data_IF_040326024197
#
_entry.id   IF_040326024197
#
_cell.length_a   1.000
_cell.length_b   1.000
_cell.length_c   1.000
_cell.angle_alpha   90.00
_cell.angle_beta   90.00
_cell.angle_gamma   90.00
#
_symmetry.space_group_name_H-M   'P 1'
#
loop_
_entity.id
_entity.type
_entity.pdbx_description
1 polymer ?
#
# COMPACT_ATOMS: atom_id res chain seq x y z
N UNK A 1 5.78 3.96 -2.33
CA UNK A 1 4.32 2.62 -2.46
C UNK A 1 5.03 1.42 -3.11
N UNK A 2 5.71 0.99 -4.09
CA UNK A 2 5.58 0.25 -5.04
C UNK A 2 6.86 -0.59 -3.82
N UNK A 3 7.86 -0.02 -3.15
CA UNK A 3 9.04 -1.14 -2.27
C UNK A 3 7.99 -1.23 -0.81
N UNK A 4 7.07 -0.41 -0.57
CA UNK A 4 6.52 -0.86 0.49
C UNK A 4 5.76 -2.30 -0.01
N UNK A 5 5.11 -1.90 -0.86
CA UNK A 5 4.32 -3.48 -0.87
C UNK A 5 5.49 -4.18 -1.70
N UNK A 6 6.14 -4.63 -2.02
CA UNK A 6 7.85 -5.27 -1.97
C UNK A 6 8.36 -5.84 -0.52
N UNK A 7 8.21 -4.88 0.32
CA UNK A 7 8.78 -5.39 1.83
C UNK A 7 7.59 -6.45 1.64
N UNK A 8 6.61 -5.80 2.07
CA UNK A 8 5.30 -6.86 2.82
C UNK A 8 5.67 -8.22 1.87
N UNK A 9 5.67 -8.07 0.82
CA UNK A 9 5.93 -9.58 0.34
C UNK A 9 6.78 -10.47 0.32
N UNK A 10 8.21 -9.63 0.43
CA UNK A 10 9.52 -10.40 0.65
C UNK A 10 9.05 -10.70 1.97
N UNK A 11 8.46 -9.82 2.86
CA UNK A 11 8.76 -10.64 4.47
C UNK A 11 6.75 -11.36 5.04
N UNK A 12 6.21 -11.14 4.31
CA UNK A 12 5.09 -12.04 4.55
C UNK A 12 4.20 -12.64 3.31
N UNK A 13 5.08 -12.98 2.29
CA UNK A 13 4.15 -13.50 1.08
C UNK A 13 3.95 -15.08 1.21
N UNK A 14 4.82 -15.44 2.08
CA UNK A 14 4.24 -16.38 2.40
C UNK A 14 3.41 -17.33 3.09
N UNK A 15 2.82 -16.39 4.32
CA UNK A 15 1.86 -16.20 5.27
C UNK A 15 0.60 -15.89 4.62
N UNK A 16 0.65 -14.78 3.52
CA UNK A 16 -0.65 -14.32 2.62
C UNK A 16 -0.57 -15.57 1.68
N UNK A 17 0.34 -15.85 0.99
CA UNK A 17 -0.77 -16.77 -0.07
C UNK A 17 -1.12 -18.24 0.94
N UNK A 18 -0.77 -18.61 2.02
CA UNK A 18 -0.74 -19.70 3.16
C UNK A 18 -2.25 -19.72 3.65
N UNK A 19 -2.92 -18.26 3.73
CA UNK A 19 -3.94 -17.48 5.18
C UNK A 19 -5.17 -18.56 5.20
N UNK A 20 -5.73 -19.30 4.03
CA UNK A 20 -7.04 -19.95 4.13
C UNK A 20 -6.96 -21.65 4.72
N UNK A 21 -5.56 -21.72 4.51
CA UNK A 21 -4.61 -22.92 5.21
C UNK A 21 -4.27 -22.92 6.60
N UNK A 22 -3.54 -21.62 6.79
CA UNK A 22 -3.79 -21.67 8.07
C UNK A 22 -5.00 -21.29 9.14
N UNK A 23 -6.20 -21.03 8.55
CA UNK A 23 -7.30 -20.77 9.04
C UNK A 23 -8.17 -21.89 8.88
N UNK A 24 -7.95 -22.95 8.32
CA UNK A 24 -8.45 -24.42 8.07
C UNK A 24 -7.66 -25.03 9.47
N UNK A 25 -6.11 -24.76 9.54
CA UNK A 25 -5.37 -25.57 10.49
C UNK A 25 -5.89 -24.96 11.82
N UNK A 26 -6.02 -23.88 12.41
CA UNK A 26 -6.18 -23.35 13.11
C UNK A 26 -7.77 -24.04 13.80
N UNK A 27 -8.89 -23.66 12.92
CA UNK A 27 -10.04 -24.83 13.44
C UNK A 27 -9.61 -26.20 13.90
N UNK A 28 -8.74 -26.84 13.15
CA UNK A 28 -8.28 -28.31 13.20
C UNK A 28 -7.56 -28.05 14.38
N UNK A 29 -6.76 -27.46 14.65
CA UNK A 29 -6.00 -27.50 15.64
C UNK A 29 -7.00 -27.26 17.32
N UNK A 30 -8.18 -25.62 17.29
CA UNK A 30 -9.35 -26.02 18.53
C UNK A 30 -9.91 -27.10 18.40
N UNK A 31 -10.63 -27.99 17.56
CA UNK A 31 -10.90 -29.37 17.92
C UNK A 31 -9.75 -30.45 18.26
N UNK A 32 -8.69 -30.50 17.89
CA UNK A 32 -8.01 -31.41 18.32
C UNK A 32 -7.51 -31.03 19.96
N UNK A 33 -7.27 -29.70 20.07
CA UNK A 33 -7.07 -29.13 21.62
C UNK A 33 -8.74 -29.79 22.55
N UNK A 34 -9.60 -29.66 21.85
CA UNK A 34 -11.03 -29.50 22.56
C UNK A 34 -10.93 -31.12 22.66
N UNK A 35 -10.83 -31.87 21.65
CA UNK A 35 -11.37 -33.35 22.10
C UNK A 35 -9.68 -34.04 23.12
N UNK A 36 -8.76 -33.58 22.97
CA UNK A 36 -7.69 -34.01 23.98
C UNK A 36 -8.36 -33.60 25.78
N UNK A 37 -8.87 -32.30 25.56
CA UNK A 37 -9.39 -32.08 27.00
C UNK A 37 -10.84 -32.60 27.33
N UNK A 38 -11.35 -33.16 26.46
CA UNK A 38 -12.59 -34.35 26.61
C UNK A 38 -11.97 -34.84 27.23
N UNK A 39 -11.26 -35.66 26.39
CA UNK A 39 -10.16 -37.11 26.84
C UNK A 39 -10.11 -37.61 27.65
N UNK A 40 -8.67 -36.18 28.32
CA UNK A 40 -7.90 -36.85 29.13
C UNK A 40 -8.38 -35.87 30.63
N UNK A 41 -9.48 -34.97 30.29
CA UNK A 41 -9.06 -33.80 31.55
C UNK A 41 -8.56 -32.66 31.35
N UNK A 42 -9.47 -31.67 32.52
CA UNK A 42 -8.39 -30.44 32.23
C UNK A 42 -8.61 -29.98 33.73
N UNK A 43 -7.49 -29.62 34.68
CA UNK A 43 -6.11 -30.13 34.27
C UNK A 43 -5.87 -31.78 33.97
N UNK A 44 -5.38 -32.29 33.35
CA UNK A 44 -4.94 -33.68 33.43
C UNK A 44 -4.25 -34.47 34.46
N UNK A 45 -4.65 -35.62 34.93
CA UNK A 45 -4.22 -35.73 36.05
C UNK A 45 -2.75 -36.53 35.79
N UNK A 46 -2.48 -37.46 34.61
CA UNK A 46 -1.06 -37.81 34.06
C UNK A 46 -0.08 -36.31 32.99
N UNK A 47 1.06 -36.43 33.69
CA UNK A 47 2.31 -35.85 33.16
C UNK A 47 2.16 -36.11 31.60
N UNK A 48 2.35 -37.20 30.77
CA UNK A 48 2.17 -37.09 29.50
C UNK A 48 0.66 -36.33 28.91
N UNK A 49 -0.38 -36.37 29.07
CA UNK A 49 -1.39 -36.17 28.72
C UNK A 49 -1.10 -34.26 28.84
N UNK A 50 -0.61 -34.26 29.67
CA UNK A 50 -0.02 -32.41 29.80
C UNK A 50 0.50 -32.06 28.98
N UNK A 51 1.77 -33.00 29.18
CA UNK A 51 2.44 -32.00 28.02
C UNK A 51 2.00 -32.17 26.72
N UNK A 52 1.02 -33.05 26.13
CA UNK A 52 0.37 -33.78 24.98
C UNK A 52 -0.49 -32.37 24.70
N UNK A 53 -0.89 -31.70 25.64
CA UNK A 53 -2.27 -30.73 25.27
C UNK A 53 -1.62 -29.38 24.98
N UNK A 54 -0.12 -29.08 26.15
CA UNK A 54 0.62 -27.98 26.13
C UNK A 54 1.06 -27.91 24.61
N UNK A 55 1.72 -29.40 23.99
CA UNK A 55 2.43 -29.36 22.01
C UNK A 55 1.11 -28.86 21.77
N UNK A 56 0.30 -29.27 21.66
CA UNK A 56 -1.07 -28.29 20.60
C UNK A 56 -1.27 -27.09 21.05
N UNK A 57 -1.56 -26.64 22.08
CA UNK A 57 -1.81 -25.86 22.41
C UNK A 57 -0.45 -24.35 22.17
N UNK A 58 0.67 -25.22 22.18
CA UNK A 58 1.76 -24.44 21.63
C UNK A 58 2.03 -24.51 20.38
N UNK A 59 1.41 -25.48 19.09
CA UNK A 59 1.30 -25.30 17.84
C UNK A 59 0.40 -24.40 17.16
N UNK A 60 -1.01 -24.39 18.45
CA UNK A 60 -1.94 -23.80 17.81
C UNK A 60 -1.45 -22.17 18.34
N UNK A 61 -0.91 -21.76 19.14
CA UNK A 61 -0.67 -20.19 19.22
C UNK A 61 0.46 -20.05 18.06
N UNK A 62 1.24 -20.98 17.82
CA UNK A 62 2.26 -20.65 16.49
C UNK A 62 1.74 -20.43 15.13
N UNK A 63 0.47 -20.92 14.70
CA UNK A 63 -0.74 -20.99 13.73
C UNK A 63 -1.12 -19.77 14.11
N UNK A 64 -1.70 -19.21 15.70
CA UNK A 64 -2.36 -18.05 15.46
C UNK A 64 -1.05 -16.35 14.90
N UNK A 65 0.33 -17.20 15.63
CA UNK A 65 0.86 -15.97 15.17
C UNK A 65 0.73 -15.69 13.63
N UNK A 66 1.46 -16.85 12.85
CA UNK A 66 1.14 -16.86 11.45
C UNK A 66 -0.04 -16.34 10.57
N UNK A 67 -0.85 -16.32 11.06
CA UNK A 67 -2.38 -16.14 10.73
C UNK A 67 -2.71 -14.55 11.02
N UNK A 68 -2.28 -13.80 12.17
CA UNK A 68 -2.44 -12.72 12.38
C UNK A 68 -1.41 -11.61 11.65
N UNK A 69 0.01 -12.50 11.60
CA UNK A 69 0.86 -11.81 9.92
C UNK A 69 0.29 -11.70 8.88
N UNK A 70 -0.66 -12.77 8.18
CA UNK A 70 -1.16 -12.62 7.33
C UNK A 70 -2.19 -11.90 7.04
N UNK A 71 -3.50 -11.92 8.29
CA UNK A 71 -3.91 -10.75 8.12
C UNK A 71 -3.47 -9.06 8.64
N UNK A 72 -1.93 -8.96 9.24
CA UNK A 72 -1.77 -7.55 9.20
C UNK A 72 -1.32 -7.16 7.57
N UNK A 73 -0.79 -8.22 7.15
CA UNK A 73 -0.24 -7.93 5.67
C UNK A 73 -1.49 -7.77 4.65
N UNK A 74 -2.51 -8.42 4.87
CA UNK A 74 -3.38 -8.41 3.53
C UNK A 74 -4.23 -7.17 4.12
N UNK A 75 -4.43 -6.25 5.13
CA UNK A 75 -5.04 -5.03 5.95
C UNK A 75 -3.79 -4.32 4.94
N UNK A 76 -2.90 -4.25 5.14
CA UNK A 76 -1.80 -3.05 4.63
C UNK A 76 -1.92 -2.95 2.94
N UNK A 77 -1.90 -4.13 2.41
CA UNK A 77 -2.15 -4.33 0.63
C UNK A 77 -2.93 -3.61 0.39
N UNK A 78 -4.05 -4.14 1.08
CA UNK A 78 -5.74 -3.75 0.80
C UNK A 78 -5.32 -1.98 0.93
N UNK A 79 -4.58 -1.47 1.80
CA UNK A 79 -5.22 0.10 2.18
C UNK A 79 -4.21 0.92 1.31
N UNK A 80 -2.74 0.06 0.25
CA UNK A 80 -2.35 0.51 -0.14
C UNK A 80 -2.27 0.81 -1.95
N UNK A 81 -3.16 -0.71 -2.17
CA UNK A 81 -3.28 -1.08 -3.42
C UNK A 81 -3.93 0.20 -4.25
N UNK A 82 -5.29 0.50 -3.68
CA UNK A 82 -6.49 1.81 -4.46
C UNK A 82 -5.08 3.10 -4.75
N UNK A 83 -4.55 3.73 -3.51
CA UNK A 83 -3.55 4.52 -3.90
C UNK A 83 -2.77 4.69 -4.93
N UNK A 84 -1.87 3.26 -5.00
CA UNK A 84 -0.67 3.33 -5.79
C UNK A 84 -1.44 3.17 -7.06
N UNK A 85 -2.44 2.44 -7.55
CA UNK A 85 -3.46 2.31 -8.72
C UNK A 85 -3.64 4.12 -8.72
N UNK A 86 -4.35 5.30 -8.65
CA UNK A 86 -4.96 5.77 -8.72
C UNK A 86 -3.52 7.20 -8.62
N UNK A 87 -2.16 7.18 -8.28
CA UNK A 87 -0.99 7.90 -8.07
C UNK A 87 -0.34 7.17 -9.94
N UNK A 88 -0.44 5.89 -9.75
CA UNK A 88 0.03 5.62 -11.70
C UNK A 88 -1.00 6.21 -12.48
N UNK A 89 -2.07 6.25 -12.14
CA UNK A 89 -3.10 7.11 -13.25
C UNK A 89 -3.03 8.36 -13.08
N UNK A 90 -2.47 9.14 -12.46
CA UNK A 90 -2.23 10.34 -12.30
C UNK A 90 -0.94 10.90 -12.74
N UNK A 91 0.41 9.86 -12.54
CA UNK A 91 1.52 10.27 -12.77
C UNK A 91 1.53 9.53 -14.43
N UNK A 92 0.61 9.42 -15.18
CA UNK A 92 0.50 9.08 -16.36
C UNK A 92 0.18 10.10 -17.05
N UNK A 93 -1.02 10.68 -16.32
CA UNK A 93 -2.10 11.87 -17.10
C UNK A 93 -0.86 13.18 -16.74
N UNK A 94 -0.25 13.52 -15.36
CA UNK A 94 0.55 14.39 -15.54
C UNK A 94 1.97 14.40 -16.32
N UNK A 95 2.10 13.26 -16.87
CA UNK A 95 3.56 13.10 -17.78
C UNK A 95 3.06 13.48 -19.34
N UNK A 96 1.74 13.11 -19.95
CA UNK A 96 1.34 13.63 -20.95
C UNK A 96 1.00 15.10 -21.03
N UNK A 97 0.28 15.78 -20.04
CA UNK A 97 0.53 17.46 -19.76
C UNK A 97 2.41 18.49 -20.00
N UNK A 98 3.07 17.30 -19.26
CA UNK A 98 4.49 17.73 -19.33
C UNK A 98 4.90 17.17 -20.21
N UNK A 99 4.55 16.72 -21.25
CA UNK A 99 5.12 16.22 -22.33
C UNK A 99 4.58 17.58 -23.81
N UNK A 100 3.47 17.63 -23.74
CA UNK A 100 2.34 18.85 -24.44
C UNK A 100 2.86 20.09 -23.98
N UNK A 101 3.33 20.45 -22.68
CA UNK A 101 4.03 21.69 -22.50
C UNK A 101 5.15 21.74 -22.57
N UNK A 102 6.00 20.90 -22.28
CA UNK A 102 7.63 20.94 -23.49
C UNK A 102 7.68 21.00 -24.98
N UNK A 103 6.47 20.45 -25.60
CA UNK A 103 6.68 20.79 -27.38
C UNK A 103 6.10 21.65 -27.51
N UNK A 104 5.16 21.82 -26.95
CA UNK A 104 4.95 23.93 -26.97
C UNK A 104 5.91 24.56 -26.87
N UNK A 105 6.35 24.75 -26.18
CA UNK A 105 7.70 25.38 -25.74
C UNK A 105 8.76 25.13 -26.58
N UNK A 106 8.97 24.77 -26.77
CA UNK A 106 10.49 23.86 -28.01
C UNK A 106 9.36 24.68 -29.43
N UNK A 107 8.68 24.07 -29.59
CA UNK A 107 8.34 24.36 -30.99
C UNK A 107 7.66 25.90 -30.92
N UNK A 108 7.44 27.14 -30.19
CA UNK A 108 7.32 28.61 -29.89
C UNK A 108 9.24 28.94 -29.80
N UNK A 109 9.96 28.24 -29.35
CA UNK A 109 11.27 28.76 -29.47
C UNK A 109 11.87 28.49 -30.64
N UNK A 110 11.55 27.73 -31.63
CA UNK A 110 11.37 27.62 -33.07
C UNK A 110 10.94 28.79 -33.95
N UNK A 111 10.34 29.27 -33.50
CA UNK A 111 9.57 30.53 -34.60
C UNK A 111 9.99 32.12 -33.92
N UNK A 112 11.04 32.30 -34.25
CA UNK A 112 11.37 33.84 -33.09
C UNK A 112 10.77 35.09 -33.96
N UNK A 113 10.33 34.89 -35.04
CA UNK A 113 9.04 36.49 -35.34
C UNK A 113 7.72 36.23 -34.52
N UNK A 114 7.13 35.30 -33.63
CA UNK A 114 6.59 35.28 -33.50
C UNK A 114 5.80 34.44 -32.30
N UNK A 115 7.48 34.71 -31.52
CA UNK A 115 7.44 33.49 -30.07
C UNK A 115 6.75 34.16 -28.99
N UNK A 116 6.46 35.85 -28.82
CA UNK A 116 5.22 36.43 -27.61
C UNK A 116 3.86 35.32 -27.98
N UNK A 117 3.39 35.94 -29.22
CA UNK A 117 2.17 35.26 -29.83
C UNK A 117 1.73 33.87 -29.94
N UNK A 118 2.69 33.33 -30.33
CA UNK A 118 3.12 31.15 -29.83
C UNK A 118 3.07 31.29 -28.66
N UNK A 119 3.54 32.08 -27.49
CA UNK A 119 3.36 31.48 -25.75
C UNK A 119 2.50 31.97 -25.38
N UNK A 120 1.68 33.34 -26.16
CA UNK A 120 0.24 33.13 -25.36
C UNK A 120 -0.79 32.15 -26.23
N UNK A 121 -0.56 31.93 -27.29
CA UNK A 121 -1.58 31.01 -28.10
C UNK A 121 -1.27 29.26 -27.55
N UNK A 122 0.02 28.54 -27.26
CA UNK A 122 0.03 27.25 -27.06
C UNK A 122 0.59 27.11 -26.06
N UNK A 123 1.72 28.05 -25.29
CA UNK A 123 1.88 27.63 -23.58
C UNK A 123 0.95 28.22 -22.89
N UNK A 124 0.43 29.25 -22.77
CA UNK A 124 -0.45 29.33 -21.67
C UNK A 124 -1.65 28.61 -21.44
N UNK A 125 -2.11 28.25 -22.13
CA UNK A 125 -3.54 27.30 -22.01
C UNK A 125 -2.93 26.17 -21.36
N UNK A 126 -1.87 25.60 -21.43
CA UNK A 126 -1.15 24.33 -20.60
C UNK A 126 -0.55 24.67 -18.88
N UNK A 127 -0.62 25.96 -19.31
CA UNK A 127 0.36 26.12 -17.66
C UNK A 127 -1.21 25.77 -16.58
N UNK A 128 -2.33 26.33 -17.18
CA UNK A 128 -3.23 26.13 -16.46
C UNK A 128 -3.66 25.01 -16.02
N UNK A 129 -3.38 23.99 -16.84
CA UNK A 129 -3.49 22.40 -17.22
C UNK A 129 -2.57 21.55 -15.99
N UNK A 130 -1.10 22.57 -16.14
CA UNK A 130 -0.48 21.92 -15.36
C UNK A 130 -0.11 22.59 -14.09
N UNK A 131 -0.80 23.84 -13.86
CA UNK A 131 -1.23 24.13 -12.47
C UNK A 131 -2.39 22.84 -11.78
N UNK A 132 -3.54 22.63 -12.18
CA UNK A 132 -4.72 21.78 -11.96
C UNK A 132 -4.13 20.12 -11.72
N UNK A 133 -2.66 19.91 -12.64
CA UNK A 133 -2.39 18.44 -12.48
C UNK A 133 -1.25 18.50 -11.23
N UNK A 134 -1.02 20.01 -10.92
CA UNK A 134 -0.25 19.52 -9.66
C UNK A 134 -1.18 19.72 -8.09
N UNK A 135 -2.09 20.56 -8.09
CA UNK A 135 -2.96 20.54 -7.42
C UNK A 135 -3.79 19.41 -7.10
N UNK A 136 -4.26 18.28 -8.07
CA UNK A 136 -4.59 17.50 -8.04
C UNK A 136 -3.72 15.86 -7.60
N UNK A 137 -2.52 16.13 -7.82
CA UNK A 137 -1.80 15.42 -7.28
C UNK A 137 -1.41 15.73 -5.84
N UNK A 138 -1.13 17.03 -5.35
CA UNK A 138 -1.41 17.15 -4.12
C UNK A 138 -2.44 16.95 -3.34
N UNK A 139 -3.80 16.93 -4.18
CA UNK A 139 -5.11 16.14 -3.64
C UNK A 139 -4.93 14.64 -3.11
N UNK A 140 -4.51 13.93 -3.99
CA UNK A 140 -3.91 12.65 -3.96
C UNK A 140 -3.38 12.39 -3.07
N UNK A 141 -2.52 12.94 -2.65
CA UNK A 141 -0.92 12.45 -1.38
C UNK A 141 -1.81 12.84 -0.36
N UNK A 142 -2.33 14.12 0.04
CA UNK A 142 -3.19 14.55 1.24
C UNK A 142 -4.12 13.56 1.74
N UNK A 143 -5.32 13.25 0.51
CA UNK A 143 -6.37 12.25 0.82
C UNK A 143 -5.72 10.57 1.09
N UNK A 144 -4.55 10.46 0.66
CA UNK A 144 -3.95 9.82 0.87
C UNK A 144 -2.80 9.08 2.11
N UNK A 145 -2.29 10.36 2.48
CA UNK A 145 -1.41 10.55 4.11
C UNK A 145 -2.28 9.46 4.95
N UNK A 146 -3.52 10.33 5.71
CA UNK A 146 -3.87 9.76 6.76
C UNK A 146 -4.48 8.21 7.08
N UNK A 147 -5.24 7.54 5.52
CA UNK A 147 -5.36 6.12 5.49
C UNK A 147 -4.13 5.23 5.55
N UNK A 148 -2.68 6.16 4.76
CA UNK A 148 -1.61 5.21 4.66
C UNK A 148 -0.88 5.23 6.07
N UNK A 149 -0.81 6.20 6.65
CA UNK A 149 -0.25 6.31 8.00
C UNK A 149 -0.49 5.69 9.08
N UNK A 150 -1.72 4.91 9.04
CA UNK A 150 -2.67 3.92 9.77
C UNK A 150 -1.78 2.50 9.53
N UNK A 151 -1.51 2.21 8.30
CA UNK A 151 -0.60 0.49 8.17
C UNK A 151 0.84 1.40 7.90
N UNK A 152 1.37 2.08 8.65
CA UNK A 152 2.64 2.52 8.87
C UNK A 152 3.51 2.90 7.73
N UNK A 153 2.51 3.04 6.29
CA UNK A 153 3.42 4.01 5.04
C UNK A 153 3.78 5.25 5.61
N UNK A 154 4.75 6.01 4.97
CA UNK A 154 5.66 6.83 5.63
C UNK A 154 6.00 7.34 3.85
N UNK A 155 5.29 9.03 4.21
CA UNK A 155 5.71 9.76 2.74
C UNK A 155 7.13 10.34 2.99
N UNK A 156 7.73 10.57 2.11
CA UNK A 156 9.02 11.97 2.12
C UNK A 156 8.19 13.07 3.13
N UNK A 157 8.72 13.55 4.19
CA UNK A 157 8.52 14.85 4.78
C UNK A 157 8.74 16.11 3.71
N UNK A 158 9.02 15.99 2.62
CA UNK A 158 8.95 17.14 1.71
C UNK A 158 7.96 16.63 0.55
N UNK A 159 7.14 16.04 0.81
CA UNK A 159 6.27 16.01 -0.17
C UNK A 159 4.98 16.60 -0.46
N UNK A 160 4.75 17.83 0.62
CA UNK A 160 3.63 18.70 0.71
C UNK A 160 4.24 20.03 -0.28
N UNK A 161 5.94 20.05 -0.09
CA UNK A 161 6.69 21.12 -0.76
C UNK A 161 6.68 20.83 -2.26
N UNK A 162 6.82 19.78 -2.79
CA UNK A 162 6.86 19.39 -3.89
C UNK A 162 5.89 19.29 -4.79
N UNK A 163 4.97 19.42 -4.01
CA UNK A 163 3.34 19.13 -4.72
C UNK A 163 2.48 20.74 -4.53
N UNK A 164 3.01 21.77 -3.86
CA UNK A 164 2.48 23.12 -3.58
C UNK A 164 2.89 24.00 -5.24
N UNK A 165 2.42 24.27 -5.60
CA UNK A 165 2.42 25.15 -6.74
C UNK A 165 3.06 26.87 -5.77
N UNK A 166 3.66 26.53 -5.37
CA UNK A 166 4.50 28.28 -4.56
C UNK A 166 5.56 27.68 -6.04
N UNK A 167 4.69 29.06 -6.75
CA UNK A 167 5.70 29.67 -7.97
C UNK A 167 6.50 30.89 -7.27
N UNK A 168 8.22 31.05 -7.57
CA UNK A 168 8.77 32.09 -7.40
C UNK A 168 8.02 33.18 -8.44
#
# INVERSE_FOLDING_TARGET
>A
MIEFLEDIEQRFGAELRRKAQLQHLERDMLEKIKAAKALYGNPPNRPEHRLYIQGLESEHSQIQRSLRAALDAEKRVAAVKPWQSLARVRSHGNGTVLDDWGFAVQQCARQPSNQARCRVQEVQPLQQQLSRALSESYQLLYDAEPPLRRVAFQFSSSWPNDCTAVTP
#
